data_IF_065412919722
#
_entry.id   IF_065412919722
#
_cell.length_a   1.000
_cell.length_b   1.000
_cell.length_c   1.000
_cell.angle_alpha   90.00
_cell.angle_beta   90.00
_cell.angle_gamma   90.00
#
_symmetry.space_group_name_H-M   'P 1'
#
loop_
_entity.id
_entity.type
_entity.pdbx_description
1 polymer ?
#
# COMPACT_ATOMS: atom_id res chain seq x y z
N UNK A 1 -64.31 50.76 -62.67
CA UNK A 1 -62.89 50.53 -62.62
C UNK A 1 -62.74 49.23 -61.63
N UNK A 2 -62.47 48.23 -61.67
CA UNK A 2 -61.97 46.99 -60.26
C UNK A 2 -60.84 47.72 -59.55
N UNK A 3 -60.63 48.07 -58.48
CA UNK A 3 -59.61 48.24 -57.39
C UNK A 3 -59.05 46.78 -56.68
N UNK A 4 -58.61 45.71 -57.27
CA UNK A 4 -57.81 44.92 -56.78
C UNK A 4 -56.85 45.13 -55.59
N UNK A 5 -57.70 44.41 -54.61
CA UNK A 5 -57.08 45.06 -52.95
C UNK A 5 -56.24 43.76 -52.89
N UNK A 6 -55.20 43.99 -53.43
CA UNK A 6 -54.01 43.14 -53.34
C UNK A 6 -54.13 42.38 -51.38
N UNK A 7 -54.65 41.16 -51.35
CA UNK A 7 -54.32 40.69 -49.72
C UNK A 7 -53.30 40.17 -49.63
N UNK A 8 -52.13 40.91 -48.62
CA UNK A 8 -51.04 40.94 -48.16
C UNK A 8 -51.24 39.80 -47.33
N UNK A 9 -51.23 38.22 -47.71
CA UNK A 9 -51.28 37.05 -46.46
C UNK A 9 -49.95 37.62 -45.65
N UNK A 10 -49.97 38.50 -44.61
CA UNK A 10 -48.57 37.81 -43.65
C UNK A 10 -48.49 36.64 -43.19
N UNK A 11 -48.00 35.86 -43.98
CA UNK A 11 -47.06 34.35 -43.23
C UNK A 11 -46.80 34.71 -41.96
N UNK A 12 -47.85 34.15 -40.99
CA UNK A 12 -47.45 33.93 -39.71
C UNK A 12 -46.18 33.34 -39.52
N UNK A 13 -45.23 33.72 -39.57
CA UNK A 13 -43.75 32.99 -38.77
C UNK A 13 -44.44 32.23 -37.37
N UNK A 14 -44.32 30.41 -37.78
CA UNK A 14 -44.42 29.74 -36.71
C UNK A 14 -43.52 29.67 -36.05
N UNK A 15 -43.68 30.66 -34.84
CA UNK A 15 -42.57 30.88 -33.55
C UNK A 15 -42.24 29.54 -32.83
N UNK A 16 -41.42 29.20 -33.46
CA UNK A 16 -41.17 27.63 -33.06
C UNK A 16 -40.44 27.73 -31.13
N UNK A 17 -41.65 27.07 -30.72
CA UNK A 17 -40.91 27.08 -29.28
C UNK A 17 -40.19 26.18 -28.78
N UNK A 18 -38.66 27.05 -28.05
CA UNK A 18 -37.58 25.97 -27.65
C UNK A 18 -37.80 25.45 -26.44
N UNK A 19 -37.83 24.51 -25.91
CA UNK A 19 -37.77 24.12 -24.71
C UNK A 19 -35.99 24.09 -24.38
N UNK A 20 -36.32 23.60 -23.15
CA UNK A 20 -34.81 23.66 -21.85
C UNK A 20 -34.96 22.93 -21.31
N UNK A 21 -34.35 21.67 -20.87
CA UNK A 21 -33.88 21.18 -19.57
C UNK A 21 -32.42 21.55 -19.01
N UNK A 22 -32.57 21.70 -18.10
CA UNK A 22 -30.80 21.93 -17.07
C UNK A 22 -30.55 20.86 -16.20
N UNK A 23 -29.68 20.37 -16.41
CA UNK A 23 -29.70 19.08 -15.40
C UNK A 23 -29.21 19.80 -13.65
N UNK A 24 -29.70 19.02 -12.51
CA UNK A 24 -29.59 19.26 -11.32
C UNK A 24 -27.81 18.81 -10.99
N UNK A 25 -27.29 17.61 -11.43
CA UNK A 25 -26.19 16.88 -11.02
C UNK A 25 -24.86 17.56 -11.71
N UNK A 26 -25.18 17.73 -12.93
CA UNK A 26 -23.65 18.67 -14.21
C UNK A 26 -24.43 19.75 -13.67
N UNK A 27 -23.47 20.79 -13.18
CA UNK A 27 -23.77 22.39 -13.34
C UNK A 27 -23.05 22.49 -14.57
N UNK A 28 -24.18 23.20 -15.76
CA UNK A 28 -23.52 23.81 -17.04
C UNK A 28 -23.92 22.56 -17.49
N UNK A 29 -24.53 21.22 -17.69
CA UNK A 29 -25.46 20.63 -18.75
C UNK A 29 -26.75 21.51 -19.09
N UNK A 30 -27.08 21.57 -20.02
CA UNK A 30 -28.71 21.51 -21.06
C UNK A 30 -28.58 21.18 -22.31
N UNK A 31 -29.67 20.66 -22.22
CA UNK A 31 -30.59 19.94 -23.39
C UNK A 31 -31.46 21.18 -24.05
N UNK A 32 -31.75 21.42 -24.96
CA UNK A 32 -32.61 22.13 -26.35
C UNK A 32 -33.33 21.63 -27.39
N UNK A 33 -34.49 21.59 -27.28
CA UNK A 33 -35.42 21.31 -28.44
C UNK A 33 -35.83 22.31 -29.09
N UNK A 34 -35.60 22.19 -30.51
CA UNK A 34 -36.71 22.84 -31.12
C UNK A 34 -37.16 22.11 -32.73
N UNK A 35 -38.98 22.12 -32.21
CA UNK A 35 -39.43 21.23 -33.52
C UNK A 35 -38.84 19.68 -33.12
N UNK A 36 -38.04 18.61 -34.50
CA UNK A 36 -37.36 17.37 -34.60
C UNK A 36 -36.07 17.74 -33.66
N UNK A 37 -35.43 19.25 -33.69
CA UNK A 37 -34.02 19.13 -33.62
C UNK A 37 -33.77 19.08 -31.97
N UNK A 38 -32.42 17.99 -31.36
CA UNK A 38 -32.68 18.12 -30.09
C UNK A 38 -30.84 18.01 -29.85
N UNK A 39 -31.03 19.06 -29.12
CA UNK A 39 -29.35 18.93 -28.89
C UNK A 39 -28.34 19.07 -27.05
N UNK A 40 -27.36 18.54 -26.92
CA UNK A 40 -27.05 18.57 -25.53
C UNK A 40 -25.84 19.15 -25.48
N UNK A 41 -25.77 20.43 -24.49
CA UNK A 41 -24.20 21.15 -24.12
C UNK A 41 -24.27 21.28 -23.05
N UNK A 42 -22.78 21.02 -22.55
CA UNK A 42 -22.04 20.78 -21.41
C UNK A 42 -21.10 22.06 -21.52
N UNK A 43 -21.41 22.73 -20.19
CA UNK A 43 -20.12 23.99 -20.17
C UNK A 43 -20.20 24.15 -18.76
N UNK A 44 -18.67 23.49 -17.88
CA UNK A 44 -18.57 23.83 -17.14
C UNK A 44 -17.42 23.02 -16.74
N UNK A 45 -16.77 23.18 -15.66
CA UNK A 45 -15.41 22.38 -15.07
C UNK A 45 -15.15 20.77 -14.44
N UNK A 46 -16.17 20.07 -15.00
CA UNK A 46 -16.89 18.67 -14.64
C UNK A 46 -16.68 18.11 -13.35
N UNK A 47 -17.19 19.47 -12.53
CA UNK A 47 -17.48 19.04 -10.89
C UNK A 47 -18.57 18.36 -10.72
N UNK A 48 -19.31 17.51 -10.36
CA UNK A 48 -20.34 17.09 -9.86
C UNK A 48 -20.92 17.33 -8.75
N UNK A 49 -22.11 17.85 -9.09
CA UNK A 49 -23.01 18.40 -7.79
C UNK A 49 -23.79 17.57 -6.77
N UNK A 50 -22.63 17.39 -5.39
CA UNK A 50 -23.70 16.44 -4.56
C UNK A 50 -23.86 17.86 -3.26
N UNK A 51 -25.49 17.56 -2.71
CA UNK A 51 -25.79 18.51 -1.70
C UNK A 51 -24.61 17.99 -0.60
N UNK A 52 -23.79 16.94 -0.18
CA UNK A 52 -23.27 16.63 1.03
C UNK A 52 -21.74 17.29 0.38
N UNK A 53 -21.37 17.80 -0.64
CA UNK A 53 -19.98 17.87 -0.99
C UNK A 53 -19.32 16.86 -1.38
N UNK A 54 -17.98 16.84 -1.03
CA UNK A 54 -16.61 15.64 -1.77
C UNK A 54 -16.64 15.25 -0.54
N UNK A 55 -16.92 14.07 0.40
CA UNK A 55 -15.24 13.97 1.24
C UNK A 55 -14.70 13.81 0.61
N UNK A 56 -13.37 13.59 0.93
CA UNK A 56 -12.24 12.69 0.65
C UNK A 56 -11.98 11.53 1.00
N UNK A 57 -11.25 10.62 0.29
CA UNK A 57 -11.08 9.47 1.16
C UNK A 57 -10.23 9.41 2.62
N UNK A 58 -11.21 8.94 3.56
CA UNK A 58 -10.28 9.36 4.29
C UNK A 58 -9.10 8.26 3.90
N UNK A 59 -7.19 8.53 4.79
CA UNK A 59 -6.56 7.73 4.75
C UNK A 59 -6.56 6.32 4.75
N UNK A 60 -6.93 4.98 4.58
CA UNK A 60 -7.32 3.75 4.74
C UNK A 60 -5.69 3.24 5.25
N UNK A 61 -4.97 3.89 5.87
CA UNK A 61 -3.52 2.92 6.07
C UNK A 61 -3.61 3.00 7.70
N UNK A 62 -3.89 1.38 7.13
CA UNK A 62 -3.78 0.55 8.18
C UNK A 62 -2.39 1.06 8.87
N UNK A 63 -2.05 1.87 9.82
CA UNK A 63 -1.30 1.79 10.68
C UNK A 63 -0.80 0.62 10.96
N UNK A 64 0.25 0.19 10.34
CA UNK A 64 1.49 -0.78 10.20
C UNK A 64 1.83 -1.01 11.87
N UNK A 65 0.90 -2.18 12.16
CA UNK A 65 1.73 -2.49 13.70
C UNK A 65 2.89 -2.81 13.53
N UNK A 66 3.25 -2.34 14.63
CA UNK A 66 5.16 -2.36 15.12
C UNK A 66 4.80 -3.90 15.80
N UNK A 67 6.21 -4.62 14.84
CA UNK A 67 6.03 -6.22 15.64
C UNK A 67 6.17 -6.16 17.10
N UNK A 68 5.35 -7.19 17.88
CA UNK A 68 5.14 -7.59 19.18
C UNK A 68 6.47 -7.59 20.05
N UNK A 69 6.63 -6.30 20.86
CA UNK A 69 7.93 -6.95 21.69
C UNK A 69 7.66 -7.53 22.85
N UNK A 70 8.27 -9.09 22.57
CA UNK A 70 7.68 -10.08 23.83
C UNK A 70 9.26 -10.72 23.98
N UNK A 71 9.60 -11.41 25.00
CA UNK A 71 10.61 -12.21 25.58
C UNK A 71 11.42 -13.03 24.35
N UNK A 72 11.17 -13.24 23.35
CA UNK A 72 11.44 -14.19 22.21
C UNK A 72 11.83 -13.10 21.16
N UNK A 73 12.04 -11.89 21.68
CA UNK A 73 12.53 -10.88 20.60
C UNK A 73 13.23 -10.09 21.19
N UNK A 74 13.21 -9.88 22.35
CA UNK A 74 13.84 -9.09 23.64
C UNK A 74 15.04 -10.21 24.08
N UNK A 75 16.62 -9.56 24.31
CA UNK A 75 17.40 -10.12 24.34
C UNK A 75 17.18 -10.70 26.04
N UNK A 76 17.67 -11.89 26.85
CA UNK A 76 17.48 -11.58 28.07
C UNK A 76 18.33 -10.94 28.85
N UNK A 77 18.15 -10.69 30.32
CA UNK A 77 19.23 -9.46 30.75
C UNK A 77 19.82 -10.35 31.13
N UNK A 78 21.38 -9.58 30.91
CA UNK A 78 22.80 -10.07 31.43
C UNK A 78 22.71 -10.41 32.85
N UNK A 79 23.32 -11.34 33.23
CA UNK A 79 23.43 -12.11 34.63
C UNK A 79 24.63 -10.58 35.51
N UNK A 80 24.10 -10.50 36.53
CA UNK A 80 24.71 -9.68 37.74
C UNK A 80 26.29 -10.22 38.37
N UNK A 81 27.24 -9.49 38.05
CA UNK A 81 28.71 -9.82 38.86
C UNK A 81 28.34 -10.65 39.86
N UNK A 82 27.21 -10.25 41.33
CA UNK A 82 27.19 -11.50 42.23
C UNK A 82 26.68 -13.39 41.71
N UNK A 83 25.59 -13.04 40.48
CA UNK A 83 25.36 -14.04 40.25
C UNK A 83 26.55 -15.34 39.48
N UNK A 84 27.27 -14.00 38.87
CA UNK A 84 28.27 -15.14 37.73
C UNK A 84 29.40 -15.32 39.06
N UNK A 85 29.79 -14.87 40.09
CA UNK A 85 30.44 -15.15 41.32
C UNK A 85 30.47 -16.49 41.68
N UNK A 86 28.75 -16.58 41.99
CA UNK A 86 28.21 -17.61 42.69
C UNK A 86 28.16 -18.65 42.24
N UNK A 87 27.95 -18.65 40.52
CA UNK A 87 28.14 -19.81 39.92
C UNK A 87 29.55 -20.63 39.52
N UNK A 88 30.54 -19.56 39.43
CA UNK A 88 31.96 -19.99 39.11
C UNK A 88 32.31 -20.31 40.60
N UNK A 89 31.88 -20.15 42.09
CA UNK A 89 31.96 -20.84 43.41
C UNK A 89 31.82 -22.29 43.19
N UNK A 90 30.37 -22.47 42.31
CA UNK A 90 29.44 -23.49 42.53
C UNK A 90 30.00 -24.72 41.33
N UNK A 91 30.73 -24.23 40.32
CA UNK A 91 31.33 -24.63 39.52
C UNK A 91 32.66 -25.33 39.63
N UNK A 92 33.84 -24.48 40.71
CA UNK A 92 34.62 -24.73 41.13
C UNK A 92 34.37 -25.91 42.01
N UNK A 93 33.64 -25.92 42.77
CA UNK A 93 33.18 -26.72 44.21
C UNK A 93 32.75 -28.38 43.40
N UNK A 94 31.72 -28.39 42.45
CA UNK A 94 31.80 -29.41 41.86
C UNK A 94 32.67 -30.14 41.16
N UNK A 95 33.80 -29.25 40.61
CA UNK A 95 34.70 -29.81 40.02
C UNK A 95 35.91 -30.67 40.91
N UNK A 96 35.71 -30.02 42.09
CA UNK A 96 36.54 -30.29 43.24
C UNK A 96 35.95 -31.39 44.05
N UNK A 97 34.94 -31.91 43.90
CA UNK A 97 33.71 -33.40 44.37
C UNK A 97 33.97 -34.21 43.15
N UNK A 98 34.58 -34.06 42.01
CA UNK A 98 35.22 -34.89 41.19
C UNK A 98 36.60 -35.29 40.94
N UNK A 99 36.77 -36.80 41.37
CA UNK A 99 37.91 -37.38 41.84
C UNK A 99 38.53 -36.74 40.75
N UNK A 100 39.92 -36.12 40.59
CA UNK A 100 40.94 -36.26 39.94
C UNK A 100 41.12 -37.43 39.09
N UNK A 101 40.68 -37.53 37.73
CA UNK A 101 40.93 -38.48 36.79
C UNK A 101 42.57 -38.94 36.98
N UNK A 102 42.78 -40.06 37.49
CA UNK A 102 44.05 -40.49 37.37
C UNK A 102 44.62 -40.52 36.09
N UNK A 103 45.85 -39.81 35.71
CA UNK A 103 46.79 -39.37 34.19
C UNK A 103 46.60 -41.28 34.18
N UNK A 104 45.72 -41.99 33.47
CA UNK A 104 46.58 -43.08 32.47
C UNK A 104 46.84 -42.57 31.17
N UNK A 105 48.16 -42.97 30.43
CA UNK A 105 48.19 -42.90 29.39
C UNK A 105 47.60 -44.20 29.17
N UNK A 106 46.64 -43.61 27.90
CA UNK A 106 45.78 -44.68 27.21
C UNK A 106 45.10 -43.80 25.90
N UNK A 107 45.93 -44.29 24.86
CA UNK A 107 45.21 -44.06 23.83
C UNK A 107 44.48 -43.86 23.01
N UNK A 108 43.63 -43.04 22.56
CA UNK A 108 42.26 -42.85 21.86
C UNK A 108 41.99 -41.56 21.68
N UNK A 109 41.98 -41.21 20.31
CA UNK A 109 41.18 -40.30 19.44
C UNK A 109 41.12 -38.48 20.03
N UNK A 110 41.69 -38.05 19.33
CA UNK A 110 41.77 -37.62 17.37
C UNK A 110 42.53 -35.79 17.55
N UNK A 111 43.48 -36.92 16.92
CA UNK A 111 43.97 -35.82 16.38
C UNK A 111 43.13 -35.14 14.72
N UNK A 112 43.20 -34.25 14.63
CA UNK A 112 42.98 -33.47 13.17
C UNK A 112 43.36 -33.65 12.05
N UNK A 113 43.28 -34.10 10.90
CA UNK A 113 42.27 -32.88 9.94
C UNK A 113 41.53 -33.49 9.12
N UNK A 114 40.42 -32.64 8.91
CA UNK A 114 39.26 -32.95 7.95
C UNK A 114 39.79 -31.96 6.70
N UNK A 115 40.01 -33.11 5.37
CA UNK A 115 40.71 -32.34 4.43
C UNK A 115 40.45 -31.04 3.73
N UNK A 116 41.33 -31.16 2.88
CA UNK A 116 41.16 -30.01 1.52
C UNK A 116 40.38 -30.01 0.71
N UNK A 117 39.33 -29.31 1.22
CA UNK A 117 38.17 -28.53 -0.30
C UNK A 117 39.04 -27.87 -1.05
N UNK A 118 39.38 -28.31 -2.40
CA UNK A 118 39.51 -27.89 -3.28
C UNK A 118 38.61 -27.04 -3.70
N UNK A 119 39.30 -25.77 -3.78
CA UNK A 119 38.66 -24.33 -4.31
C UNK A 119 38.76 -24.62 -6.10
N UNK A 120 37.29 -25.45 -7.00
CA UNK A 120 37.48 -25.02 -7.89
C UNK A 120 37.11 -23.70 -8.46
N UNK A 121 37.72 -22.59 -8.82
CA UNK A 121 38.04 -21.72 -9.75
C UNK A 121 37.14 -21.87 -11.17
N UNK A 122 35.95 -21.08 -10.74
CA UNK A 122 34.87 -21.32 -12.38
C UNK A 122 35.36 -20.00 -12.72
N UNK A 123 36.45 -20.12 -13.81
CA UNK A 123 36.92 -18.97 -15.12
C UNK A 123 35.89 -18.92 -15.58
N UNK A 124 35.59 -18.04 -15.52
CA UNK A 124 34.84 -16.92 -16.75
C UNK A 124 35.55 -16.34 -17.85
N UNK A 125 35.44 -17.47 -18.86
CA UNK A 125 35.72 -17.35 -20.57
C UNK A 125 34.90 -16.73 -21.22
N UNK A 126 35.00 -15.25 -21.17
CA UNK A 126 34.06 -14.34 -22.55
C UNK A 126 34.70 -14.82 -23.49
N UNK A 127 33.97 -15.17 -24.98
CA UNK A 127 33.66 -14.89 -26.26
C UNK A 127 32.06 -15.58 -26.75
#
# INVERSE_FOLDING_TARGET
>A
MASKRRNMFYKNKTQETTEKGRSNIWPGAFAFSTGLRSDTIYMGNGVKFRKGGISPPLFDWCVQCQYPVGPDVMEAVEPTVEMEEEWRRQEEEKRKVKPPDDRGEGEGGEGAPRGEAEEEEVEDEDD
#
